data_IF_497048394840
#
_entry.id   IF_497048394840
#
_cell.length_a   1.000
_cell.length_b   1.000
_cell.length_c   1.000
_cell.angle_alpha   90.00
_cell.angle_beta   90.00
_cell.angle_gamma   90.00
#
_symmetry.space_group_name_H-M   'P 1'
#
loop_
_entity.id
_entity.type
_entity.pdbx_description
1 polymer ?
#
# COMPACT_ATOMS: atom_id res chain seq x y z
N UNK A 1 21.64 -7.48 1.48
CA UNK A 1 20.25 -7.85 2.24
C UNK A 1 19.42 -8.75 1.17
N UNK A 2 18.60 -9.55 1.69
CA UNK A 2 17.60 -9.89 0.80
C UNK A 2 16.11 -9.66 0.65
N UNK A 3 15.58 -9.03 -0.23
CA UNK A 3 14.29 -8.47 0.03
C UNK A 3 13.54 -9.53 -0.07
N UNK A 4 12.43 -9.61 0.76
CA UNK A 4 11.48 -10.81 1.07
C UNK A 4 10.23 -10.56 0.26
N UNK A 5 10.13 -9.12 0.06
CA UNK A 5 8.91 -7.92 -0.18
C UNK A 5 9.48 -6.78 -0.66
N UNK A 6 9.21 -6.69 -2.33
CA UNK A 6 9.22 -5.41 -3.00
C UNK A 6 8.06 -4.69 -3.31
N UNK A 7 8.09 -3.74 -3.32
CA UNK A 7 6.69 -3.19 -3.77
C UNK A 7 7.32 -2.17 -4.65
N UNK A 8 6.39 -1.58 -5.74
CA UNK A 8 6.98 -0.73 -6.59
C UNK A 8 5.94 0.47 -7.03
N UNK A 9 5.22 1.85 -6.99
CA UNK A 9 4.61 2.42 -6.95
C UNK A 9 2.92 1.96 -6.88
N UNK A 10 2.99 0.93 -6.04
CA UNK A 10 1.90 0.46 -5.78
C UNK A 10 0.56 1.63 -5.79
N UNK A 11 -0.62 1.26 -5.87
CA UNK A 11 -1.77 1.85 -6.38
C UNK A 11 -3.25 0.99 -6.35
N UNK A 12 -4.01 1.96 -5.36
CA UNK A 12 -5.07 1.51 -4.93
C UNK A 12 -5.80 2.51 -5.14
N UNK A 13 -7.17 2.78 -6.16
CA UNK A 13 -7.97 4.25 -5.82
C UNK A 13 -9.60 3.25 -6.30
N UNK A 14 -10.46 3.82 -5.30
CA UNK A 14 -11.72 3.09 -5.41
C UNK A 14 -12.77 4.45 -5.55
N UNK A 15 -13.78 4.03 -6.60
CA UNK A 15 -14.87 5.05 -7.43
C UNK A 15 -15.34 4.29 -8.04
N UNK A 16 -16.51 4.78 -8.93
CA UNK A 16 -17.48 4.21 -8.96
C UNK A 16 -18.08 5.18 -10.27
N UNK A 17 -18.93 4.84 -11.18
CA UNK A 17 -19.44 5.53 -12.35
C UNK A 17 -19.69 7.34 -11.98
N UNK A 18 -19.89 7.48 -10.69
CA UNK A 18 -19.96 8.50 -10.31
C UNK A 18 -19.12 10.03 -10.40
N UNK A 19 -18.08 9.47 -10.73
CA UNK A 19 -16.94 10.68 -11.13
C UNK A 19 -16.12 10.89 -9.76
N UNK A 20 -16.47 10.27 -8.72
CA UNK A 20 -15.47 10.50 -7.32
C UNK A 20 -14.19 9.63 -7.64
N UNK A 21 -12.87 10.18 -7.09
CA UNK A 21 -11.79 8.96 -7.12
C UNK A 21 -11.70 9.14 -5.61
N UNK A 22 -11.42 8.14 -5.02
CA UNK A 22 -10.50 7.80 -3.41
C UNK A 22 -9.40 7.08 -3.72
N UNK A 23 -8.47 7.98 -3.75
CA UNK A 23 -7.17 7.69 -3.62
C UNK A 23 -6.56 6.88 -2.30
N UNK A 24 -6.82 5.44 -2.45
CA UNK A 24 -6.66 5.01 -0.93
C UNK A 24 -5.24 4.56 -0.38
N UNK A 25 -3.87 4.06 -1.85
CA UNK A 25 -3.28 4.26 -2.09
C UNK A 25 -2.42 4.60 -3.32
N UNK A 26 -1.79 5.68 -3.09
CA UNK A 26 -1.04 6.55 -4.21
C UNK A 26 0.31 6.59 -4.51
N UNK A 27 0.83 5.64 -5.31
CA UNK A 27 2.65 5.77 -5.93
C UNK A 27 3.11 4.67 -4.76
N UNK A 28 2.85 4.28 -3.75
CA UNK A 28 3.81 3.78 -3.02
C UNK A 28 4.88 2.23 -3.27
N UNK A 29 6.03 3.00 -3.17
CA UNK A 29 7.72 2.16 -3.28
C UNK A 29 7.74 1.96 -2.05
N UNK A 30 8.47 0.34 -1.41
CA UNK A 30 9.06 0.18 -0.30
C UNK A 30 9.38 -1.47 -0.26
N UNK A 31 10.69 -1.78 0.33
CA UNK A 31 10.80 -3.33 0.68
C UNK A 31 10.29 -3.70 1.41
N UNK A 32 10.84 -4.81 2.40
CA UNK A 32 11.26 -5.33 3.67
C UNK A 32 12.21 -6.77 3.04
N UNK A 33 13.21 -6.49 4.34
CA UNK A 33 14.33 -7.57 4.24
C UNK A 33 14.03 -8.54 5.12
N UNK A 34 15.00 -9.71 4.84
CA UNK A 34 14.33 -10.79 5.22
C UNK A 34 15.01 -10.63 6.73
N UNK A 35 14.26 -10.78 7.96
CA UNK A 35 14.09 -10.84 9.13
C UNK A 35 14.00 -9.35 10.18
N UNK A 36 13.72 -8.69 8.61
CA UNK A 36 13.18 -6.69 9.65
C UNK A 36 11.63 -7.79 10.03
N UNK A 37 11.12 -6.60 11.20
CA UNK A 37 10.00 -6.55 11.81
C UNK A 37 9.71 -5.13 11.69
N UNK A 38 8.33 -5.21 10.60
CA UNK A 38 7.79 -3.73 10.34
C UNK A 38 6.71 -3.62 10.66
N UNK A 39 6.22 -2.23 10.90
CA UNK A 39 5.03 -1.61 11.35
C UNK A 39 4.63 -0.20 10.69
N UNK A 40 3.17 -0.79 9.67
CA UNK A 40 2.99 0.75 9.12
C UNK A 40 1.69 1.59 9.88
N UNK A 41 1.75 2.69 10.10
CA UNK A 41 1.04 3.40 11.15
C UNK A 41 0.54 4.78 10.21
N UNK A 42 -0.81 4.68 10.49
CA UNK A 42 -1.00 6.29 9.93
C UNK A 42 -2.46 6.80 11.34
N UNK A 43 -3.31 8.00 10.17
CA UNK A 43 -4.00 8.59 11.33
C UNK A 43 -5.51 7.62 10.36
N UNK A 44 -6.84 7.90 11.04
CA UNK A 44 -7.61 7.16 10.54
C UNK A 44 -7.73 7.51 9.44
N UNK A 45 -7.98 6.89 8.18
CA UNK A 45 -8.79 6.93 6.84
C UNK A 45 -7.34 7.56 6.06
N UNK A 46 -6.38 7.33 6.56
CA UNK A 46 -4.81 7.36 5.74
C UNK A 46 -4.51 6.59 4.98
N UNK A 47 -5.31 5.33 4.82
CA UNK A 47 -4.81 4.07 3.81
C UNK A 47 -3.46 3.21 4.43
N UNK A 48 -3.21 3.53 5.71
CA UNK A 48 -2.61 2.61 6.39
C UNK A 48 -3.11 0.80 6.67
N UNK A 49 -4.34 0.84 6.63
CA UNK A 49 -5.41 -0.59 6.06
C UNK A 49 -5.80 -0.26 5.02
N UNK A 50 -4.86 -1.14 3.88
CA UNK A 50 -5.82 -1.47 2.21
C UNK A 50 -4.97 -2.48 2.37
N UNK A 51 -6.11 -3.33 1.73
CA UNK A 51 -5.76 -4.48 1.81
C UNK A 51 -5.51 -4.98 -0.06
N UNK A 52 -4.55 -5.62 -0.32
CA UNK A 52 -3.29 -5.86 -1.40
C UNK A 52 -3.38 -7.42 -1.62
N UNK A 53 -4.31 -7.63 -2.91
CA UNK A 53 -3.18 -9.38 -2.83
C UNK A 53 -2.45 -9.63 -3.61
N UNK A 54 -1.60 -10.06 -3.31
CA UNK A 54 -0.28 -10.54 -3.73
C UNK A 54 -0.64 -12.00 -4.24
N UNK A 55 -0.10 -12.17 -5.40
CA UNK A 55 -1.34 -13.34 -6.40
C UNK A 55 -0.04 -13.96 -6.92
#
# INVERSE_FOLDING_TARGET
MEHILNLEQVKKYYGGNSGNITKAVDGISMYVDKGEFVAIMGASGSGDYVKIRLS
#
